data_IF_471196920626
#
_entry.id   IF_471196920626
#
_cell.length_a   1.000
_cell.length_b   1.000
_cell.length_c   1.000
_cell.angle_alpha   90.00
_cell.angle_beta   90.00
_cell.angle_gamma   90.00
#
_symmetry.space_group_name_H-M   'P 1'
#
loop_
_entity.id
_entity.type
_entity.pdbx_description
1 polymer ?
#
# COMPACT_ATOMS: atom_id res chain seq x y z
N UNK A 1 11.79 -20.05 -13.05
CA UNK A 1 12.99 -19.41 -12.57
C UNK A 1 12.49 -18.71 -11.44
N UNK A 2 12.88 -18.63 -9.78
CA UNK A 2 12.41 -18.17 -8.69
C UNK A 2 12.48 -16.69 -8.80
N UNK A 3 12.02 -15.60 -8.21
CA UNK A 3 12.00 -14.44 -8.21
C UNK A 3 11.56 -13.62 -6.76
N UNK A 4 12.47 -12.43 -6.58
CA UNK A 4 12.01 -11.91 -5.43
C UNK A 4 10.90 -11.13 -6.03
N UNK A 5 10.03 -11.38 -6.85
CA UNK A 5 8.64 -10.34 -6.92
C UNK A 5 7.61 -11.20 -6.86
N UNK A 6 6.32 -10.33 -7.02
CA UNK A 6 5.25 -11.12 -7.11
C UNK A 6 5.50 -11.95 -8.79
N UNK A 7 4.54 -12.94 -8.64
CA UNK A 7 4.69 -13.52 -9.82
C UNK A 7 4.56 -13.19 -10.89
N UNK A 8 2.88 -12.55 -10.63
CA UNK A 8 2.40 -11.17 -11.42
C UNK A 8 2.98 -10.09 -12.11
N UNK A 9 4.11 -9.87 -11.21
CA UNK A 9 4.80 -8.93 -11.61
C UNK A 9 6.31 -9.18 -11.74
N UNK A 10 6.70 -10.89 -12.47
CA UNK A 10 7.72 -11.15 -12.58
C UNK A 10 7.86 -11.03 -13.93
N UNK A 11 8.98 -10.98 -14.28
CA UNK A 11 9.97 -10.86 -15.67
C UNK A 11 9.64 -12.39 -16.53
N UNK A 12 9.30 -13.05 -15.38
CA UNK A 12 9.22 -14.41 -15.98
C UNK A 12 7.70 -14.96 -16.02
N UNK A 13 6.66 -13.56 -16.24
CA UNK A 13 5.15 -13.94 -15.94
C UNK A 13 4.56 -15.11 -16.65
N UNK A 14 4.96 -15.03 -18.04
CA UNK A 14 4.51 -15.67 -19.15
C UNK A 14 5.11 -17.84 -18.75
N UNK A 15 6.52 -17.53 -18.15
CA UNK A 15 7.04 -19.19 -18.03
C UNK A 15 6.54 -19.77 -16.53
N UNK A 16 6.16 -18.53 -15.62
CA UNK A 16 5.31 -19.13 -14.44
C UNK A 16 3.69 -19.26 -14.38
N UNK A 17 3.17 -18.90 -15.39
CA UNK A 17 2.00 -18.78 -15.65
C UNK A 17 1.58 -20.53 -16.33
N UNK A 18 2.58 -20.78 -17.57
CA UNK A 18 2.00 -21.78 -18.35
C UNK A 18 2.44 -23.50 -17.05
N UNK A 19 3.13 -22.87 -15.70
CA UNK A 19 3.24 -24.19 -14.98
C UNK A 19 2.02 -24.39 -13.98
N UNK A 20 1.32 -23.09 -13.98
CA UNK A 20 0.30 -22.60 -12.38
C UNK A 20 -0.97 -23.63 -12.97
N UNK A 21 -1.79 -24.11 -12.21
CA UNK A 21 -2.80 -24.51 -12.29
C UNK A 21 -4.14 -23.83 -11.83
N UNK A 22 -4.20 -22.67 -12.73
CA UNK A 22 -5.20 -21.47 -11.93
C UNK A 22 -6.60 -21.94 -12.86
N UNK A 23 -8.03 -21.47 -12.44
CA UNK A 23 -9.19 -21.68 -13.01
C UNK A 23 -8.73 -20.35 -14.58
N UNK A 24 -9.10 -20.82 -15.71
CA UNK A 24 -9.49 -19.56 -16.65
C UNK A 24 -9.99 -18.35 -16.36
N UNK A 25 -10.87 -18.10 -14.60
CA UNK A 25 -10.73 -17.02 -14.47
C UNK A 25 -9.75 -16.45 -13.83
N UNK A 26 -8.70 -17.06 -12.94
CA UNK A 26 -7.82 -16.63 -12.12
C UNK A 26 -6.86 -16.07 -13.44
N UNK A 27 -6.66 -17.02 -14.85
CA UNK A 27 -6.03 -16.46 -15.35
C UNK A 27 -5.81 -15.35 -16.05
N UNK A 28 -7.39 -15.51 -16.52
CA UNK A 28 -7.73 -13.93 -17.47
C UNK A 28 -7.45 -12.69 -16.03
N UNK A 29 -7.51 -12.77 -14.34
CA UNK A 29 -7.37 -11.62 -13.81
C UNK A 29 -6.06 -11.92 -13.77
N UNK A 30 -4.64 -12.56 -13.41
CA UNK A 30 -3.39 -12.38 -13.76
C UNK A 30 -2.74 -12.03 -14.72
N UNK A 31 -3.26 -12.37 -15.74
CA UNK A 31 -3.08 -11.74 -17.21
C UNK A 31 -3.60 -10.09 -17.29
N UNK A 32 -4.46 -9.98 -16.99
CA UNK A 32 -5.16 -8.30 -17.04
C UNK A 32 -4.05 -7.51 -15.84
N UNK A 33 -3.96 -8.04 -14.83
CA UNK A 33 -3.18 -7.36 -13.17
C UNK A 33 -1.56 -7.42 -14.38
N UNK A 34 -0.80 -8.60 -14.64
CA UNK A 34 0.03 -8.25 -15.16
C UNK A 34 0.28 -7.32 -16.61
N UNK A 35 -0.69 -6.89 -17.37
CA UNK A 35 -0.44 -6.33 -18.21
C UNK A 35 -0.70 -5.06 -17.60
N UNK A 36 -1.88 -4.38 -16.75
CA UNK A 36 -2.10 -3.77 -16.51
C UNK A 36 -2.18 -2.52 -15.41
N UNK A 37 -1.69 -3.66 -14.44
CA UNK A 37 -1.52 -3.33 -13.23
C UNK A 37 -2.62 -3.28 -12.03
N UNK A 38 -3.46 -3.71 -12.75
CA UNK A 38 -5.01 -3.67 -11.88
C UNK A 38 -5.98 -4.26 -12.51
N UNK A 39 -6.89 -4.85 -11.14
CA UNK A 39 -7.96 -5.85 -11.82
C UNK A 39 -9.19 -5.03 -11.48
N UNK A 40 -10.35 -4.99 -11.77
CA UNK A 40 -12.00 -4.56 -11.39
C UNK A 40 -12.60 -6.16 -10.94
N UNK A 41 -12.71 -6.37 -9.48
CA UNK A 41 -13.63 -7.36 -9.30
C UNK A 41 -15.25 -6.41 -9.10
N UNK A 42 -16.36 -7.18 -10.22
CA UNK A 42 -17.44 -6.45 -10.24
C UNK A 42 -18.71 -7.09 -8.83
N UNK A 43 -18.96 -5.99 -8.17
CA UNK A 43 -20.25 -6.71 -7.59
C UNK A 43 -19.98 -7.65 -6.45
N UNK A 44 -18.78 -7.28 -5.68
CA UNK A 44 -18.07 -7.80 -4.67
C UNK A 44 -18.82 -7.86 -3.27
N UNK A 45 -19.34 -6.91 -3.69
CA UNK A 45 -19.89 -6.76 -1.94
C UNK A 45 -21.66 -6.36 -2.27
N UNK A 46 -22.64 -6.75 -1.33
CA UNK A 46 -24.07 -7.14 -1.48
C UNK A 46 -24.12 -5.35 -1.02
N UNK A 47 -25.22 -4.34 -1.37
CA UNK A 47 -25.79 -3.03 -1.21
C UNK A 47 -25.85 -2.62 0.79
N UNK A 48 -26.45 -3.97 1.35
CA UNK A 48 -26.34 -4.18 2.61
C UNK A 48 -25.31 -3.91 3.58
N UNK A 49 -24.10 -4.86 3.19
CA UNK A 49 -22.86 -4.74 3.34
C UNK A 49 -22.31 -3.40 3.24
N UNK A 50 -22.25 -2.80 2.31
CA UNK A 50 -22.16 -1.43 2.23
C UNK A 50 -22.81 -0.16 2.80
N UNK A 51 -24.13 -0.58 2.79
CA UNK A 51 -24.83 0.38 3.94
C UNK A 51 -24.24 0.77 5.16
N UNK A 52 -24.11 -0.62 5.68
CA UNK A 52 -23.54 -0.50 7.54
C UNK A 52 -22.27 0.22 7.33
N UNK A 53 -21.17 -0.11 6.03
CA UNK A 53 -20.28 0.57 5.78
C UNK A 53 -20.12 2.20 6.12
N UNK A 54 -21.33 2.66 5.30
CA UNK A 54 -21.66 4.06 5.39
C UNK A 54 -21.95 4.77 6.44
N UNK A 55 -22.69 3.99 7.23
CA UNK A 55 -23.70 4.15 8.67
C UNK A 55 -22.37 4.43 9.46
N UNK A 56 -21.76 3.64 9.46
CA UNK A 56 -20.92 3.83 10.66
C UNK A 56 -19.73 5.11 10.17
N UNK A 57 -19.12 5.50 8.86
CA UNK A 57 -19.10 6.80 8.45
C UNK A 57 -19.28 7.53 8.59
N UNK A 58 -20.40 7.32 8.82
CA UNK A 58 -21.04 8.92 9.59
C UNK A 58 -21.43 9.14 10.70
N UNK A 59 -22.05 7.50 11.61
CA UNK A 59 -21.73 8.05 12.58
C UNK A 59 -20.65 7.86 13.71
N UNK A 60 -19.84 7.77 13.06
CA UNK A 60 -18.50 7.17 13.98
C UNK A 60 -17.25 8.13 13.55
N UNK A 61 -17.61 7.84 11.94
CA UNK A 61 -15.79 8.44 11.24
C UNK A 61 -16.28 10.03 11.07
N UNK A 62 -16.88 10.07 10.74
CA UNK A 62 -17.43 11.79 10.28
C UNK A 62 -18.04 12.31 11.41
N UNK A 63 -18.84 11.77 12.36
CA UNK A 63 -19.18 12.12 13.68
C UNK A 63 -18.24 13.11 14.66
N UNK A 64 -18.97 14.76 14.84
CA UNK A 64 -17.66 15.56 15.62
C UNK A 64 -17.90 15.32 17.46
N UNK A 65 -18.54 14.73 17.68
CA UNK A 65 -19.01 14.08 19.03
C UNK A 65 -18.73 12.58 19.24
N UNK A 66 -18.33 12.26 18.17
CA UNK A 66 -17.23 10.48 18.24
C UNK A 66 -15.56 10.91 18.42
N UNK A 67 -14.66 10.75 18.97
CA UNK A 67 -13.73 10.94 19.64
C UNK A 67 -13.03 9.86 18.33
N UNK A 68 -12.07 9.79 17.31
CA UNK A 68 -11.39 9.38 17.39
C UNK A 68 -9.91 9.59 16.72
N UNK A 69 -8.92 9.32 17.10
CA UNK A 69 -7.43 9.10 17.35
C UNK A 69 -6.98 9.40 15.62
N UNK A 70 -7.76 9.06 14.79
CA UNK A 70 -7.40 8.49 13.19
C UNK A 70 -7.74 9.98 12.27
N UNK A 71 -8.82 10.80 12.85
CA UNK A 71 -9.28 11.88 12.27
C UNK A 71 -8.61 12.30 10.94
N UNK A 72 -8.01 13.10 10.10
CA UNK A 72 -7.05 13.14 9.11
C UNK A 72 -7.94 14.65 8.50
N UNK A 73 -8.67 14.58 8.28
CA UNK A 73 -9.74 15.63 7.67
C UNK A 73 -11.40 15.37 7.47
N UNK A 74 -11.75 16.77 7.91
CA UNK A 74 -13.46 16.18 7.32
C UNK A 74 -13.86 15.93 6.00
N UNK A 75 -12.81 15.11 5.49
CA UNK A 75 -13.08 14.31 3.94
C UNK A 75 -12.67 13.17 4.02
N UNK A 76 -11.67 12.44 5.05
CA UNK A 76 -11.08 11.35 5.22
C UNK A 76 -10.85 10.88 6.54
N UNK A 77 -11.14 9.74 7.06
CA UNK A 77 -11.10 8.73 8.00
C UNK A 77 -10.04 7.82 8.02
N UNK A 78 -8.45 7.66 8.41
CA UNK A 78 -8.02 6.68 8.47
C UNK A 78 -8.33 5.57 9.20
N UNK A 79 -7.87 4.32 9.49
CA UNK A 79 -7.77 3.34 10.13
C UNK A 79 -9.67 3.26 10.84
N UNK A 80 -10.42 3.90 10.63
CA UNK A 80 -11.97 3.41 10.65
C UNK A 80 -11.98 2.13 10.95
N UNK A 81 -11.71 1.02 10.74
CA UNK A 81 -11.26 -0.31 10.87
C UNK A 81 -11.65 -0.52 12.13
N UNK A 82 -10.91 0.07 13.14
CA UNK A 82 -10.29 -0.18 14.70
C UNK A 82 -11.57 0.29 15.27
N UNK A 83 -12.57 1.10 14.73
CA UNK A 83 -13.41 1.21 15.57
C UNK A 83 -15.26 1.19 14.68
N UNK A 84 -14.44 0.51 13.81
CA UNK A 84 -16.12 -0.10 12.43
C UNK A 84 -15.86 -1.92 12.13
N UNK A 85 -16.81 -2.81 13.05
CA UNK A 85 -16.78 -4.21 12.13
C UNK A 85 -17.14 -4.19 10.90
N UNK A 86 -17.96 -3.45 9.99
CA UNK A 86 -18.67 -3.33 8.87
C UNK A 86 -17.23 -2.83 7.54
N UNK A 87 -16.29 -1.85 8.31
CA UNK A 87 -15.37 -1.25 7.28
C UNK A 87 -14.20 -2.81 7.42
N UNK A 88 -13.95 -3.33 8.53
CA UNK A 88 -13.05 -4.00 8.86
C UNK A 88 -13.55 -5.59 7.91
N UNK A 89 -14.62 -6.07 8.17
CA UNK A 89 -14.96 -7.30 7.01
C UNK A 89 -14.95 -6.72 5.74
N UNK A 90 -15.13 -5.84 5.33
CA UNK A 90 -14.80 -5.16 3.95
C UNK A 90 -13.46 -5.23 3.42
N UNK A 91 -12.52 -5.18 4.63
CA UNK A 91 -10.94 -5.00 4.50
C UNK A 91 -10.76 -6.95 4.29
N UNK A 92 -11.27 -7.62 5.16
CA UNK A 92 -11.16 -9.18 5.15
C UNK A 92 -11.93 -9.74 4.20
N UNK A 93 -12.51 -9.64 3.62
CA UNK A 93 -13.67 -10.44 2.49
C UNK A 93 -12.89 -11.29 1.76
N UNK A 94 -13.33 -12.49 2.23
CA UNK A 94 -12.49 -13.77 1.67
C UNK A 94 -12.52 -13.91 0.35
N UNK A 95 -13.17 -13.31 -0.53
CA UNK A 95 -13.09 -13.50 -2.32
C UNK A 95 -12.07 -12.54 -2.42
N UNK A 96 -11.53 -11.35 -1.94
CA UNK A 96 -10.60 -10.44 -2.16
C UNK A 96 -9.41 -10.97 -1.37
N UNK A 97 -9.32 -11.30 -0.84
CA UNK A 97 -8.09 -12.05 0.42
C UNK A 97 -7.53 -13.48 -0.59
N UNK A 98 -8.49 -14.50 -1.28
CA UNK A 98 -8.55 -15.10 -2.16
C UNK A 98 -7.43 -15.02 -3.55
N UNK A 99 -7.96 -14.12 -3.96
CA UNK A 99 -7.88 -13.00 -5.37
C UNK A 99 -6.57 -12.68 -4.96
N UNK A 100 -5.49 -12.15 -3.95
CA UNK A 100 -4.55 -11.27 -3.57
C UNK A 100 -3.84 -12.56 -3.38
N UNK A 101 -3.98 -13.60 -2.67
CA UNK A 101 -3.11 -14.58 -2.20
C UNK A 101 -2.66 -15.34 -3.38
N UNK A 102 -4.00 -15.56 -4.24
CA UNK A 102 -3.38 -16.02 -5.91
C UNK A 102 -2.92 -15.30 -6.51
N UNK A 103 -2.73 -13.65 -6.69
CA UNK A 103 -1.90 -12.93 -7.82
C UNK A 103 -0.56 -13.07 -6.88
N UNK A 104 -0.16 -12.65 -5.61
CA UNK A 104 1.06 -12.54 -4.67
C UNK A 104 2.00 -13.71 -4.15
N UNK A 105 1.57 -14.97 -4.33
CA UNK A 105 1.44 -16.28 -4.14
C UNK A 105 2.26 -16.20 -2.40
N UNK A 106 1.43 -15.26 -1.22
CA UNK A 106 1.62 -14.80 0.17
C UNK A 106 0.53 -14.85 0.46
N UNK A 107 0.69 -15.26 2.20
CA UNK A 107 -0.55 -14.81 3.07
C UNK A 107 -0.48 -13.22 3.07
N UNK A 108 -1.72 -12.82 2.96
CA UNK A 108 -1.91 -11.25 2.80
C UNK A 108 -2.17 -10.63 4.13
N UNK A 109 -2.05 -9.33 4.47
CA UNK A 109 -1.98 -8.96 5.59
C UNK A 109 -2.62 -7.74 5.34
N UNK A 110 -4.12 -7.20 5.25
CA UNK A 110 -4.95 -6.08 5.73
C UNK A 110 -4.35 -5.27 6.68
N UNK A 111 -3.44 -3.69 6.80
CA UNK A 111 -3.18 -3.36 7.63
C UNK A 111 -3.45 -1.64 7.99
N UNK A 112 -4.20 -1.00 6.64
CA UNK A 112 -5.06 0.33 6.89
C UNK A 112 -5.97 -0.04 6.32
N UNK A 113 -6.64 1.18 6.65
CA UNK A 113 -7.72 2.01 5.91
C UNK A 113 -8.04 3.01 5.58
N UNK A 114 -8.41 3.71 4.54
CA UNK A 114 -9.07 4.75 4.22
C UNK A 114 -10.45 5.15 3.93
N UNK A 115 -10.94 6.07 4.44
CA UNK A 115 -12.31 6.04 4.22
C UNK A 115 -12.97 7.05 3.88
N UNK A 116 -13.31 7.63 2.90
CA UNK A 116 -13.12 8.77 1.65
C UNK A 116 -14.90 9.57 1.80
N UNK A 117 -15.47 10.76 1.65
CA UNK A 117 -17.02 10.88 1.69
C UNK A 117 -16.98 11.78 0.17
N UNK A 118 -15.87 11.99 -0.18
CA UNK A 118 -15.91 12.83 -1.52
C UNK A 118 -14.42 12.66 -1.72
N UNK A 119 -14.00 12.56 -3.67
CA UNK A 119 -12.77 12.18 -4.32
C UNK A 119 -11.59 12.93 -3.35
N UNK A 120 -10.66 12.59 -3.65
CA UNK A 120 -9.62 12.93 -2.97
C UNK A 120 -9.02 14.10 -3.78
N UNK A 121 -9.07 14.03 -5.05
CA UNK A 121 -8.45 15.41 -6.11
C UNK A 121 -6.64 15.21 -6.22
N UNK A 122 -6.60 13.98 -5.14
CA UNK A 122 -5.09 13.98 -5.57
C UNK A 122 -4.75 13.46 -6.93
N UNK A 123 -3.13 14.58 -7.44
CA UNK A 123 -2.64 14.57 -8.34
C UNK A 123 -1.77 12.85 -8.59
N UNK A 124 -1.19 12.66 -9.64
CA UNK A 124 -0.55 11.75 -10.09
C UNK A 124 0.48 11.16 -8.82
N UNK A 125 0.38 10.11 -8.36
CA UNK A 125 0.89 9.17 -7.49
C UNK A 125 1.17 7.55 -7.35
N UNK A 126 2.16 7.40 -7.06
CA UNK A 126 2.46 5.63 -6.37
C UNK A 126 2.51 5.97 -4.94
N UNK A 127 1.50 4.55 -4.69
CA UNK A 127 1.62 4.15 -3.09
C UNK A 127 2.56 3.72 -2.99
N UNK A 128 3.86 3.47 -3.95
CA UNK A 128 5.15 2.43 -2.83
C UNK A 128 5.76 3.50 -2.23
N UNK A 129 5.45 5.14 -2.28
CA UNK A 129 6.18 6.05 -1.41
C UNK A 129 5.84 5.81 -0.40
N UNK A 130 4.73 5.39 0.14
CA UNK A 130 4.14 5.83 0.96
C UNK A 130 4.18 4.17 2.03
N UNK A 131 4.03 3.31 1.34
CA UNK A 131 3.95 1.41 1.77
C UNK A 131 5.31 0.93 0.40
N UNK A 132 6.31 0.51 1.26
CA UNK A 132 7.05 -0.61 0.53
C UNK A 132 7.54 -1.68 1.51
N UNK A 133 8.20 -2.57 0.89
CA UNK A 133 8.83 -3.64 1.40
C UNK A 133 9.97 -4.38 0.82
N UNK A 134 10.75 -5.59 1.77
CA UNK A 134 11.90 -5.90 0.70
C UNK A 134 11.01 -7.50 1.52
N UNK A 135 11.12 -8.38 -0.18
CA UNK A 135 11.58 -7.84 -0.93
C UNK A 135 10.50 -6.75 -1.58
N UNK A 136 10.62 -6.09 -2.80
CA UNK A 136 10.05 -4.72 -3.26
C UNK A 136 8.32 -5.78 -3.77
N UNK A 137 7.70 -4.76 -4.22
CA UNK A 137 6.47 -4.32 -4.55
C UNK A 137 5.22 -5.67 -4.43
N UNK A 138 5.78 -6.28 -2.90
CA UNK A 138 4.12 -7.23 -2.30
C UNK A 138 3.57 -6.03 -1.28
N UNK A 139 3.00 -5.07 -2.11
CA UNK A 139 2.40 -4.05 -1.43
C UNK A 139 1.04 -4.06 -2.37
N UNK A 140 0.01 -3.91 -2.13
CA UNK A 140 -1.08 -3.47 -2.89
C UNK A 140 -2.17 -2.73 -2.22
N UNK A 141 -3.14 -2.21 -3.39
CA UNK A 141 -4.29 -1.12 -2.23
C UNK A 141 -5.49 -1.86 -3.46
N UNK A 142 -6.79 -1.90 -3.03
CA UNK A 142 -7.89 -2.22 -2.78
C UNK A 142 -8.98 -0.97 -2.73
N UNK A 143 -9.53 -0.53 -3.55
CA UNK A 143 -10.55 0.38 -3.82
C UNK A 143 -12.33 -0.18 -3.62
N UNK A 144 -13.29 0.45 -3.23
CA UNK A 144 -14.04 -0.23 -2.88
C UNK A 144 -14.80 1.02 -3.32
N UNK A 145 -15.76 0.77 -4.31
CA UNK A 145 -17.19 1.73 -4.61
C UNK A 145 -18.46 1.49 -3.71
N UNK A 146 -18.52 2.32 -2.44
CA UNK A 146 -19.64 2.43 -1.77
C UNK A 146 -20.84 3.42 -2.15
N UNK A 147 -20.20 3.78 -3.35
CA UNK A 147 -21.67 4.20 -4.12
C UNK A 147 -21.32 4.41 -5.60
N UNK A 148 -22.17 4.77 -6.48
CA UNK A 148 -22.46 5.16 -7.86
C UNK A 148 -21.19 6.00 -8.89
N UNK A 149 -19.80 5.50 -8.97
CA UNK A 149 -18.58 6.67 -9.23
C UNK A 149 -19.06 6.79 -10.49
N UNK A 150 -19.01 8.11 -11.23
CA UNK A 150 -19.20 8.56 -12.35
C UNK A 150 -17.99 9.73 -12.67
N UNK A 151 -18.32 10.90 -13.73
CA UNK A 151 -17.46 11.41 -14.25
C UNK A 151 -17.82 12.78 -13.29
N UNK A 152 -18.75 12.94 -12.98
CA UNK A 152 -18.95 14.21 -12.03
C UNK A 152 -18.51 14.05 -10.62
N UNK A 153 -18.48 13.06 -9.50
CA UNK A 153 -18.43 13.03 -8.42
C UNK A 153 -16.77 12.72 -7.81
N UNK A 154 -15.79 12.99 -9.21
CA UNK A 154 -14.24 12.59 -8.86
C UNK A 154 -13.91 11.74 -9.32
N UNK A 155 -14.13 10.52 -9.80
CA UNK A 155 -13.81 9.21 -10.35
C UNK A 155 -11.79 9.42 -10.06
N UNK A 156 -11.50 7.67 -9.41
CA UNK A 156 -9.98 7.44 -9.31
C UNK A 156 -9.86 7.84 -11.32
N UNK A 157 -8.27 8.39 -11.31
CA UNK A 157 -7.88 7.81 -12.66
C UNK A 157 -6.69 7.17 -12.55
N UNK A 158 -5.99 6.68 -13.18
CA UNK A 158 -4.63 5.34 -13.55
C UNK A 158 -4.27 5.77 -15.20
N UNK A 159 -2.80 5.18 -14.58
CA UNK A 159 -1.88 4.80 -16.12
C UNK A 159 -2.00 3.11 -16.21
N UNK A 160 -2.50 2.73 -16.97
CA UNK A 160 -2.15 1.42 -16.90
C UNK A 160 -0.88 1.00 -17.78
N UNK A 161 -0.77 -0.32 -16.79
CA UNK A 161 0.76 -0.91 -17.15
C UNK A 161 2.00 -0.10 -16.54
N UNK A 162 1.89 1.57 -15.87
CA UNK A 162 2.91 2.00 -15.25
C UNK A 162 3.41 1.61 -14.06
N UNK A 163 2.68 0.61 -13.48
CA UNK A 163 3.40 -0.33 -12.14
C UNK A 163 4.55 -1.27 -12.77
N UNK A 164 5.10 -0.87 -14.11
CA UNK A 164 6.04 -1.44 -14.70
C UNK A 164 7.72 -0.47 -14.79
N UNK A 165 7.01 0.60 -14.42
CA UNK A 165 7.66 1.12 -14.12
C UNK A 165 8.99 1.64 -12.54
N UNK A 166 10.47 2.00 -13.00
CA UNK A 166 10.98 2.00 -11.34
C UNK A 166 10.14 2.39 -10.53
N UNK A 167 10.10 2.00 -8.92
CA UNK A 167 9.54 2.52 -7.88
C UNK A 167 10.42 3.83 -7.76
N UNK A 168 10.05 5.00 -8.03
CA UNK A 168 10.89 6.37 -8.08
C UNK A 168 10.65 6.64 -6.20
N UNK A 169 11.60 7.06 -5.46
CA UNK A 169 11.66 7.77 -4.38
C UNK A 169 12.27 9.49 -4.68
N UNK A 170 12.82 9.74 -3.62
CA UNK A 170 13.36 10.85 -3.36
C UNK A 170 14.96 11.01 -3.87
N UNK A 171 15.36 9.60 -4.12
CA UNK A 171 16.36 9.25 -4.19
C UNK A 171 17.04 9.50 -5.78
N UNK A 172 15.76 9.34 -6.50
CA UNK A 172 15.99 9.96 -8.20
C UNK A 172 15.86 11.53 -8.18
N UNK A 173 14.58 12.14 -6.84
CA UNK A 173 14.51 13.47 -7.48
C UNK A 173 15.28 14.46 -6.59
N UNK A 174 16.75 14.28 -5.73
CA UNK A 174 17.57 14.80 -4.88
C UNK A 174 18.74 14.47 -5.52
N UNK A 175 19.59 15.45 -5.62
CA UNK A 175 21.18 15.29 -5.80
C UNK A 175 21.83 15.47 -4.64
N UNK A 176 21.46 15.36 -3.61
CA UNK A 176 22.34 15.08 -2.22
C UNK A 176 21.96 13.97 -1.17
N UNK A 177 22.18 13.80 -0.09
CA UNK A 177 22.21 12.92 0.60
C UNK A 177 20.97 12.86 2.09
N UNK A 178 20.14 13.88 1.86
CA UNK A 178 19.00 14.78 3.29
C UNK A 178 17.75 13.43 2.94
N UNK A 179 18.53 13.45 4.87
CA UNK A 179 16.76 12.77 4.99
C UNK A 179 15.53 13.46 4.65
N UNK A 180 14.60 12.82 3.75
CA UNK A 180 13.79 13.44 3.54
C UNK A 180 12.24 13.44 4.09
N UNK A 181 11.34 14.49 4.10
CA UNK A 181 10.27 14.76 5.25
C UNK A 181 8.39 14.65 4.48
N UNK A 182 8.17 14.40 5.04
CA UNK A 182 6.42 14.79 4.26
C UNK A 182 6.32 16.72 3.54
N UNK A 183 7.60 17.43 4.34
CA UNK A 183 7.19 18.52 3.34
C UNK A 183 7.89 18.86 2.09
N UNK A 184 8.48 17.45 1.36
CA UNK A 184 9.24 17.38 0.02
C UNK A 184 8.30 16.39 -0.80
N UNK A 185 6.95 15.70 -0.20
CA UNK A 185 6.05 15.04 -1.06
C UNK A 185 5.42 15.65 -1.90
N UNK A 186 4.86 17.19 -1.77
CA UNK A 186 4.67 18.03 -3.45
C UNK A 186 5.53 17.95 -4.66
N UNK A 187 7.09 17.76 -4.46
CA UNK A 187 7.87 17.20 -5.17
C UNK A 187 7.87 15.99 -5.97
N UNK A 188 7.31 15.33 -5.16
CA UNK A 188 7.62 13.77 -5.77
C UNK A 188 6.41 13.54 -6.45
N UNK A 189 5.30 14.35 -5.94
CA UNK A 189 4.02 14.50 -7.05
C UNK A 189 4.26 15.29 -8.36
N UNK A 190 5.20 16.33 -8.56
CA UNK A 190 5.37 16.92 -9.38
C UNK A 190 6.38 16.16 -10.40
N UNK A 191 7.53 15.69 -9.83
CA UNK A 191 7.95 14.52 -10.57
C UNK A 191 6.95 13.64 -11.09
N UNK A 192 6.07 12.97 -10.35
CA UNK A 192 5.35 11.65 -11.18
C UNK A 192 4.31 12.36 -12.18
N UNK A 193 3.49 14.21 -12.17
CA UNK A 193 3.40 14.26 -13.04
C UNK A 193 4.01 14.53 -14.26
N UNK A 194 5.12 14.93 -14.24
CA UNK A 194 5.67 15.39 -15.09
C UNK A 194 6.68 14.48 -15.78
N UNK A 195 6.93 12.69 -14.96
CA UNK A 195 6.94 11.50 -15.50
C UNK A 195 5.94 10.84 -16.47
N UNK A 196 4.69 11.08 -16.10
CA UNK A 196 3.77 10.57 -16.72
C UNK A 196 3.02 11.95 -18.04
N UNK A 197 3.53 12.68 -18.26
CA UNK A 197 3.59 13.51 -19.63
C UNK A 197 4.23 13.12 -20.82
N UNK A 198 5.78 12.66 -19.98
CA UNK A 198 6.89 11.99 -21.45
C UNK A 198 6.61 10.52 -21.21
N UNK A 199 6.04 9.82 -20.50
CA UNK A 199 5.80 8.79 -20.71
C UNK A 199 4.61 8.33 -22.31
N UNK A 200 4.92 6.72 -22.28
CA UNK A 200 3.39 6.00 -23.18
C UNK A 200 2.32 5.71 -22.67
N UNK A 201 1.97 6.28 -20.86
CA UNK A 201 0.95 5.59 -20.68
C UNK A 201 0.11 6.70 -20.76
N UNK A 202 -0.97 6.11 -21.06
CA UNK A 202 -2.87 7.13 -21.16
C UNK A 202 -3.01 6.97 -20.16
N UNK A 203 -3.66 8.45 -19.54
CA UNK A 203 -4.37 8.35 -18.53
C UNK A 203 -5.57 8.12 -18.68
N UNK A 204 -6.29 6.46 -18.03
CA UNK A 204 -7.95 6.56 -18.24
C UNK A 204 -8.62 6.77 -16.37
N UNK A 205 -9.79 6.97 -16.40
CA UNK A 205 -10.77 6.86 -14.96
C UNK A 205 -11.79 5.99 -15.04
N UNK A 206 -11.52 5.98 -13.69
CA UNK A 206 -12.02 4.76 -13.44
C UNK A 206 -13.51 4.76 -13.04
N UNK A 207 -14.52 4.41 -13.60
CA UNK A 207 -16.19 4.42 -13.86
C UNK A 207 -16.35 2.97 -12.95
N UNK A 208 -17.11 2.96 -12.13
CA UNK A 208 -17.49 1.73 -11.09
C UNK A 208 -19.58 1.53 -10.38
N UNK A 209 -19.45 0.51 -10.39
CA UNK A 209 -20.95 0.57 -9.86
C UNK A 209 -20.44 0.23 -7.95
N UNK A 210 -21.59 0.90 -7.44
CA UNK A 210 -21.71 0.26 -5.84
C UNK A 210 -21.51 -1.04 -5.55
N UNK A 211 -20.43 -1.15 -4.92
CA UNK A 211 -20.04 -2.63 -4.39
C UNK A 211 -19.00 -3.65 -5.63
N UNK A 212 -18.74 -2.75 -6.31
CA UNK A 212 -17.23 -3.07 -7.64
C UNK A 212 -16.07 -2.82 -6.63
N UNK A 213 -15.27 -3.69 -6.70
CA UNK A 213 -13.60 -3.06 -6.07
C UNK A 213 -12.65 -3.11 -7.04
N UNK A 214 -11.90 -2.13 -7.06
CA UNK A 214 -10.53 -2.21 -7.99
C UNK A 214 -9.34 -2.25 -6.85
N UNK A 215 -8.93 -3.48 -7.54
CA UNK A 215 -7.14 -3.82 -7.21
C UNK A 215 -6.39 -3.62 -7.69
N UNK A 216 -5.01 -2.97 -7.30
CA UNK A 216 -4.01 -2.05 -7.79
C UNK A 216 -2.52 -2.22 -7.22
N UNK A 217 -2.08 -2.50 -7.84
CA UNK A 217 0.02 -2.72 -7.82
C UNK A 217 -0.17 -1.64 -6.99
N UNK A 218 1.07 -1.44 -6.07
CA UNK A 218 1.30 -0.56 -5.20
C UNK A 218 1.94 0.85 -6.21
N UNK A 219 2.68 0.11 -7.25
CA UNK A 219 4.01 0.97 -7.89
C UNK A 219 2.63 1.11 -9.44
N UNK A 220 1.27 1.06 -9.59
CA UNK A 220 0.77 1.83 -10.52
C UNK A 220 0.54 3.38 -9.90
N UNK A 221 0.36 4.24 -11.48
CA UNK A 221 0.46 5.50 -10.66
C UNK A 221 -1.00 5.59 -10.98
N UNK A 222 -1.30 6.03 -10.40
CA UNK A 222 -2.82 7.01 -10.29
C UNK A 222 -3.10 7.98 -9.12
N UNK A 223 -4.66 8.34 -9.02
CA UNK A 223 -4.87 9.69 -8.40
C UNK A 223 -6.15 10.12 -8.53
N UNK A 224 -6.94 10.93 -7.62
CA UNK A 224 -8.32 11.53 -8.04
C UNK A 224 -8.58 12.59 -9.01
N UNK A 225 -9.41 12.20 -9.51
CA UNK A 225 -10.62 13.57 -10.80
C UNK A 225 -11.02 14.38 -9.61
N UNK A 226 -10.99 15.90 -10.40
CA UNK A 226 -11.68 16.81 -9.89
C UNK A 226 -12.97 16.60 -9.55
N UNK A 227 -13.81 17.18 -8.76
CA UNK A 227 -15.42 16.85 -8.66
C UNK A 227 -16.00 17.97 -8.81
N UNK A 228 -16.52 17.41 -10.27
CA UNK A 228 -17.16 18.55 -11.22
C UNK A 228 -18.56 18.91 -10.82
N UNK A 229 -19.64 18.30 -9.92
CA UNK A 229 -20.75 18.93 -9.35
C UNK A 229 -20.45 19.09 -7.83
N UNK A 230 -20.85 20.12 -7.65
CA UNK A 230 -20.16 20.85 -6.28
C UNK A 230 -21.34 19.80 -5.83
N UNK A 231 -20.92 19.87 -4.21
CA UNK A 231 -21.95 19.09 -2.79
C UNK A 231 -21.73 17.32 -3.89
N UNK A 232 -21.54 17.19 -4.64
CA UNK A 232 -21.71 15.64 -5.14
C UNK A 232 -20.68 14.75 -3.97
N UNK A 233 -21.77 13.19 -3.46
CA UNK A 233 -20.25 12.71 -2.40
C UNK A 233 -19.85 11.18 -3.62
N UNK A 234 -18.53 11.17 -3.05
CA UNK A 234 -18.22 9.78 -3.48
C UNK A 234 -17.24 8.81 -1.92
N UNK A 235 -18.71 8.31 -1.42
CA UNK A 235 -18.21 7.53 -0.48
C UNK A 235 -17.44 5.98 -1.22
N UNK A 236 -16.30 5.99 -0.69
CA UNK A 236 -15.31 4.58 -1.01
C UNK A 236 -14.31 4.72 0.25
N UNK A 237 -13.73 3.45 0.40
CA UNK A 237 -13.10 2.60 1.35
C UNK A 237 -11.42 2.24 0.36
N UNK A 238 -10.46 2.33 0.70
CA UNK A 238 -9.45 1.85 0.70
C UNK A 238 -9.23 1.01 1.52
N UNK A 239 -8.38 -0.26 1.25
CA UNK A 239 -8.01 -0.95 2.02
C UNK A 239 -5.91 -1.47 1.41
N UNK A 240 -5.14 -1.31 2.34
CA UNK A 240 -3.69 -1.21 1.55
C UNK A 240 -3.82 -2.78 2.63
N UNK A 241 -2.77 -3.79 1.77
CA UNK A 241 -2.48 -4.65 1.99
C UNK A 241 -0.53 -4.68 2.02
N UNK A 242 -0.61 -5.36 2.73
CA UNK A 242 0.88 -5.79 2.70
C UNK A 242 0.73 -7.47 2.32
N UNK A 243 2.05 -8.44 2.25
CA UNK A 243 1.93 -9.84 2.13
C UNK A 243 2.93 -10.11 3.23
N UNK A 244 3.03 -11.33 3.73
CA UNK A 244 3.90 -12.08 4.84
C UNK A 244 5.54 -12.47 4.50
N UNK A 245 6.27 -12.54 5.06
CA UNK A 245 7.47 -13.05 4.76
C UNK A 245 8.52 -11.65 4.18
N UNK A 246 8.08 -10.20 4.49
CA UNK A 246 8.55 -9.34 4.58
C UNK A 246 9.14 -8.12 5.39
N UNK A 247 9.90 -7.20 4.90
CA UNK A 247 10.49 -5.43 6.22
C UNK A 247 9.45 -4.87 5.14
N UNK A 248 8.39 -4.21 6.07
CA UNK A 248 7.58 -3.30 5.91
C UNK A 248 8.35 -1.79 5.94
N UNK A 249 8.21 -0.49 5.34
CA UNK A 249 8.68 0.72 5.83
C UNK A 249 8.65 1.68 4.76
N UNK A 250 8.77 2.58 5.22
CA UNK A 250 8.10 3.75 4.46
C UNK A 250 9.31 4.67 3.44
N UNK A 251 9.04 4.71 2.19
CA UNK A 251 10.11 4.98 1.54
C UNK A 251 10.22 6.69 1.85
N UNK A 252 9.31 7.26 1.56
CA UNK A 252 9.29 9.04 2.00
C UNK A 252 9.92 9.50 3.41
N UNK A 253 9.96 8.47 4.70
CA UNK A 253 10.50 8.73 4.97
C UNK A 253 11.79 8.29 5.88
N UNK A 254 12.41 7.50 4.52
CA UNK A 254 13.43 6.41 4.44
C UNK A 254 14.50 7.06 3.45
N UNK A 255 15.87 7.19 4.00
CA UNK A 255 17.00 7.96 3.29
C UNK A 255 17.52 6.26 2.39
N UNK A 256 16.97 6.24 1.07
CA UNK A 256 17.24 5.25 0.52
C UNK A 256 18.29 5.75 -0.69
N UNK A 257 19.24 6.82 -0.34
CA UNK A 257 20.59 6.78 -0.39
C UNK A 257 20.94 5.95 0.18
N UNK A 258 21.52 6.30 0.99
CA UNK A 258 22.36 5.72 1.96
C UNK A 258 21.72 4.16 2.74
N UNK A 259 20.90 4.20 2.47
CA UNK A 259 20.14 2.66 2.55
C UNK A 259 19.72 2.31 4.32
N UNK A 260 19.20 3.88 5.08
CA UNK A 260 18.46 4.08 5.53
C UNK A 260 16.59 3.53 6.20
N UNK A 261 16.16 2.55 6.51
CA UNK A 261 14.73 2.58 6.18
C UNK A 261 14.18 2.98 7.58
N UNK A 262 13.00 3.50 7.09
CA UNK A 262 11.93 3.76 8.23
C UNK A 262 10.94 2.93 8.42
N UNK A 263 11.26 1.78 9.08
CA UNK A 263 10.28 0.49 9.53
C UNK A 263 9.16 0.44 10.02
N UNK A 264 8.54 -0.15 9.60
CA UNK A 264 6.95 0.05 9.95
C UNK A 264 6.55 -1.32 11.60
N UNK A 265 7.21 -1.10 12.30
CA UNK A 265 7.13 -1.90 13.18
C UNK A 265 5.98 -2.74 13.75
N UNK A 266 5.21 -1.94 13.45
CA UNK A 266 3.41 -1.92 14.58
C UNK A 266 2.25 -2.21 13.67
N UNK A 267 2.45 -3.06 12.54
CA UNK A 267 1.77 -3.38 11.44
C UNK A 267 0.72 -4.09 11.76
N UNK A 268 -0.61 -4.04 12.55
CA UNK A 268 -1.66 -4.91 13.06
C UNK A 268 -2.41 -5.30 11.62
N UNK A 269 -1.90 -6.84 11.77
CA UNK A 269 -3.10 -7.96 10.85
C UNK A 269 -4.67 -7.39 10.87
N UNK A 270 -5.04 -6.94 10.10
CA UNK A 270 -6.61 -6.92 10.63
C UNK A 270 -7.40 -8.39 10.58
N UNK A 271 -6.82 -9.51 10.06
CA UNK A 271 -7.26 -10.82 10.17
C UNK A 271 -7.38 -11.31 11.49
N UNK A 272 -6.16 -11.44 12.49
CA UNK A 272 -6.19 -12.27 13.60
C UNK A 272 -5.89 -10.66 14.77
N UNK A 273 -5.80 -9.77 14.67
CA UNK A 273 -5.29 -8.54 15.43
C UNK A 273 -4.00 -8.78 16.02
N UNK A 274 -2.96 -9.66 15.12
CA UNK A 274 -1.66 -9.81 15.95
C UNK A 274 -0.68 -8.60 15.15
N UNK A 275 0.16 -8.31 15.95
CA UNK A 275 1.25 -7.56 15.11
C UNK A 275 2.25 -8.35 14.41
N UNK A 276 2.03 -8.14 12.91
CA UNK A 276 3.63 -8.54 11.91
C UNK A 276 4.68 -8.59 11.88
N UNK A 277 5.40 -10.24 11.88
CA UNK A 277 6.97 -9.76 12.90
C UNK A 277 7.43 -9.42 11.10
N UNK A 278 8.22 -8.60 10.97
CA UNK A 278 8.66 -8.33 9.83
C UNK A 278 10.16 -9.14 9.96
N UNK A 279 10.58 -9.89 8.63
CA UNK A 279 11.32 -10.85 7.76
C UNK A 279 11.63 -11.14 6.51
N UNK A 280 12.69 -11.53 6.19
CA UNK A 280 13.24 -11.67 4.45
C UNK A 280 13.28 -12.77 4.22
N UNK A 281 12.24 -13.18 3.53
CA UNK A 281 11.58 -14.35 3.02
C UNK A 281 11.43 -15.27 4.25
N UNK A 282 11.26 -15.27 5.14
CA UNK A 282 11.21 -16.37 6.86
C UNK A 282 12.15 -15.94 7.21
N UNK A 283 13.22 -15.11 7.14
CA UNK A 283 14.67 -14.93 7.65
C UNK A 283 14.45 -13.52 8.43
N UNK A 284 14.85 -13.99 9.59
CA UNK A 284 14.78 -12.86 11.03
C UNK A 284 16.11 -11.97 10.40
N UNK A 285 15.39 -10.50 10.23
CA UNK A 285 16.49 -9.38 10.32
C UNK A 285 17.40 -9.12 11.24
N UNK A 286 18.24 -8.99 11.66
CA UNK A 286 19.23 -7.49 12.39
C UNK A 286 19.00 -6.23 12.15
N UNK A 287 17.94 -5.60 12.51
CA UNK A 287 17.84 -4.14 12.13
C UNK A 287 18.61 -3.24 13.16
N UNK A 288 19.87 -2.23 12.76
CA UNK A 288 20.83 -1.60 13.56
C UNK A 288 20.00 -0.41 12.99
N UNK A 289 19.73 0.45 14.67
CA UNK A 289 19.24 1.92 14.57
C UNK A 289 20.51 2.59 14.35
N UNK A 290 20.37 3.08 13.34
CA UNK A 290 21.20 4.44 13.24
C UNK A 290 20.96 5.93 13.70
N UNK A 291 19.72 6.09 13.18
CA UNK A 291 19.04 7.73 13.74
C UNK A 291 17.68 7.70 13.80
N UNK A 292 17.62 7.91 15.13
CA UNK A 292 15.91 8.50 15.25
C UNK A 292 14.96 6.98 15.17
N UNK A 293 14.45 7.13 13.85
CA UNK A 293 13.28 6.00 13.47
C UNK A 293 14.01 5.23 12.31
N UNK A 294 15.46 5.15 11.71
CA UNK A 294 15.96 4.92 10.48
C UNK A 294 17.05 3.85 10.95
N UNK A 295 17.04 2.69 10.54
CA UNK A 295 17.26 1.62 10.55
C UNK A 295 18.56 1.47 9.53
N UNK A 296 19.23 0.38 9.55
CA UNK A 296 19.97 -0.18 8.35
C UNK A 296 19.92 -1.69 8.62
N UNK A 297 19.74 -2.54 7.37
CA UNK A 297 19.17 -4.08 7.55
C UNK A 297 20.99 -4.26 7.26
N UNK A 298 21.75 -4.96 8.34
CA UNK A 298 22.73 -5.55 8.00
C UNK A 298 23.38 -6.47 8.97
N UNK A 299 23.66 -7.87 8.41
CA UNK A 299 23.67 -9.10 8.99
C UNK A 299 24.95 -9.49 10.37
N UNK A 300 25.62 -8.38 8.97
CA UNK A 300 27.30 -8.67 9.90
C UNK A 300 27.58 -7.87 11.60
N UNK A 301 26.80 -6.61 11.25
CA UNK A 301 26.61 -5.56 12.22
C UNK A 301 25.83 -6.40 13.60
N UNK A 302 26.54 -6.82 14.40
CA UNK A 302 26.20 -7.25 15.51
C UNK A 302 27.07 -6.32 16.82
N UNK A 303 25.87 -5.07 17.09
CA UNK A 303 26.38 -4.13 18.01
C UNK A 303 26.59 -4.60 19.85
N UNK A 304 25.50 -5.81 20.05
CA UNK A 304 25.66 -6.45 21.14
C UNK A 304 26.52 -7.31 21.54
N UNK A 305 27.48 -7.85 20.39
CA UNK A 305 28.63 -8.83 20.81
C UNK A 305 29.90 -7.75 20.45
N UNK A 306 29.92 -6.63 20.03
CA UNK A 306 30.80 -5.53 20.37
C UNK A 306 30.84 -5.12 21.63
N UNK A 307 29.70 -4.24 21.95
CA UNK A 307 29.38 -3.86 23.42
C UNK A 307 29.87 -4.69 24.36
N UNK A 308 29.57 -6.19 24.36
CA UNK A 308 30.05 -7.90 25.27
C UNK A 308 31.63 -7.65 25.35
N UNK A 309 32.11 -7.35 24.20
CA UNK A 309 33.50 -7.69 24.00
C UNK A 309 34.21 -6.46 24.67
N UNK A 310 33.68 -5.06 24.60
CA UNK A 310 34.25 -3.97 25.20
C UNK A 310 34.03 -4.14 26.86
N UNK A 311 32.55 -4.77 27.02
CA UNK A 311 32.28 -4.75 28.65
C UNK A 311 32.78 -5.72 29.34
N UNK A 312 34.19 -6.86 28.67
CA UNK A 312 34.18 -7.94 28.69
C UNK A 312 36.09 -7.44 28.99
N UNK A 313 36.50 -6.37 28.37
CA UNK A 313 37.66 -6.05 28.44
C UNK A 313 37.78 -4.91 29.76
N UNK A 314 37.17 -4.30 29.99
CA UNK A 314 36.62 -3.05 31.28
C UNK A 314 36.60 -3.86 32.26
N UNK A 315 36.17 -4.99 32.24
CA UNK A 315 35.95 -5.34 33.54
C UNK A 315 37.19 -6.26 33.96
N UNK A 316 38.18 -6.48 33.32
CA UNK A 316 39.34 -6.88 33.47
C UNK A 316 40.38 -5.96 33.69
N UNK A 317 40.41 -4.57 33.46
CA UNK A 317 41.32 -3.92 34.35
C UNK A 317 40.86 -3.01 35.35
N UNK A 318 39.68 -3.91 35.97
CA UNK A 318 39.01 -3.08 37.29
C UNK A 318 39.31 -4.26 38.32
N UNK A 319 40.17 -5.29 37.68
CA UNK A 319 40.53 -6.54 38.62
C UNK A 319 42.41 -6.50 38.66
#
# INVERSE_FOLDING_TARGET
>A
METNLPWVESPFFEKILAKKNLSKENEELAKSYNKDGYIVLKNIFSEQEIDLVIKDMKEIGFNPDFKTDNFRNDVRIQDLWMYSEPVKNLSINPKILSVLEMLYDREVVPFQTLNFKVGSQQIAHSDTMHFSSLPARFMCGVWIALEDITEENGPLFYYPGSHKTPEYTFAQIYNDVKDSSYDDYPKYEEFMSELMEVSPFEKKKFFAKKGDALVWSSNIIHGGSPVLKEGSTRYSQVTHYYFKDCIYYTPMLSNMVTGEYFLRRHIVNMRNGEIEDQNYNGEKVNFNRTYKQLYTLNQHIKIGKYMRFLAEKFLKFTK
#
